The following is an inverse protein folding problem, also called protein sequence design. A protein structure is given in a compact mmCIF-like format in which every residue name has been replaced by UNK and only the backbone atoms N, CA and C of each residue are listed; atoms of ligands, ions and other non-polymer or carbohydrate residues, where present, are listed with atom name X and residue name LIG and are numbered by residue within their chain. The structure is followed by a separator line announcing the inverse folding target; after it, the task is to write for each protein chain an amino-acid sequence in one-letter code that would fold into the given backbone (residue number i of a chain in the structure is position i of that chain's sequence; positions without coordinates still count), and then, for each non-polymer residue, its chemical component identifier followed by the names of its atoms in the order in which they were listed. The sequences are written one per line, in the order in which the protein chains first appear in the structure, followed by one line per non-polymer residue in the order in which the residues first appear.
data_IF_824810653914
#
_entry.id   IF_824810653914
#
_cell.length_a   1.000
_cell.length_b   1.000
_cell.length_c   1.000
_cell.angle_alpha   90.00
_cell.angle_beta   90.00
_cell.angle_gamma   90.00
#
_symmetry.space_group_name_H-M   'P 1'
#
loop_
_entity.id
_entity.type
_entity.pdbx_description
1 polymer ?
#
# COMPACT_ATOMS: atom_id res chain seq x y z
N UNK A 1 -9.48 13.20 -3.24
CA UNK A 1 -10.29 11.98 -3.57
C UNK A 1 -9.99 11.29 -4.90
N UNK A 2 -9.96 9.82 -4.79
CA UNK A 2 -9.65 9.27 -6.07
C UNK A 2 -10.48 8.95 -6.82
N UNK A 3 -11.09 10.12 -7.20
CA UNK A 3 -12.48 9.69 -8.42
C UNK A 3 -12.02 9.87 -9.90
N UNK A 4 -10.71 10.15 -10.14
CA UNK A 4 -10.37 10.48 -11.49
C UNK A 4 -9.21 10.16 -11.71
N UNK A 5 -8.40 10.13 -12.76
CA UNK A 5 -7.26 9.50 -13.05
C UNK A 5 -6.09 10.49 -12.99
N UNK A 6 -6.52 11.93 -12.90
CA UNK A 6 -5.58 13.12 -12.50
C UNK A 6 -5.06 12.79 -10.93
N UNK A 7 -6.00 12.65 -9.52
CA UNK A 7 -5.81 12.86 -8.57
C UNK A 7 -5.40 11.36 -8.24
N UNK A 8 -5.29 10.15 -9.23
CA UNK A 8 -4.52 9.06 -8.99
C UNK A 8 -3.18 9.21 -9.18
N UNK A 9 -2.79 9.73 -10.39
CA UNK A 9 -2.01 9.77 -10.89
C UNK A 9 -1.08 10.74 -10.08
N UNK A 10 -1.31 11.59 -9.92
CA UNK A 10 -0.76 12.93 -8.94
C UNK A 10 -0.20 12.68 -7.86
N UNK A 11 -1.32 11.49 -6.98
CA UNK A 11 -1.03 10.98 -5.79
C UNK A 11 0.41 9.99 -5.70
N UNK A 12 0.01 9.10 -6.52
CA UNK A 12 1.04 7.91 -7.55
C UNK A 12 2.68 8.73 -7.82
N UNK A 13 2.49 9.68 -8.51
CA UNK A 13 3.64 10.03 -8.83
C UNK A 13 4.46 10.65 -7.54
N UNK A 14 4.03 11.75 -6.66
CA UNK A 14 3.82 12.47 -5.78
C UNK A 14 4.80 11.70 -4.90
N UNK A 15 3.98 10.50 -4.18
CA UNK A 15 4.53 9.55 -3.49
C UNK A 15 5.84 8.58 -4.01
N UNK A 16 5.42 8.06 -4.99
CA UNK A 16 7.08 7.38 -6.01
C UNK A 16 8.11 8.22 -5.73
N UNK A 17 8.22 10.20 -6.06
CA UNK A 17 8.90 10.72 -6.15
C UNK A 17 9.70 10.94 -4.54
N UNK A 18 8.47 11.19 -3.95
CA UNK A 18 9.19 11.10 -1.66
C UNK A 18 9.99 9.62 -1.76
N UNK A 19 9.10 8.12 -2.50
CA UNK A 19 9.55 7.08 -1.86
C UNK A 19 11.17 7.08 -2.20
N UNK A 20 11.26 7.44 -3.52
CA UNK A 20 12.48 7.73 -4.16
C UNK A 20 13.58 8.42 -3.88
N UNK A 21 13.14 9.73 -3.42
CA UNK A 21 14.44 10.42 -2.77
C UNK A 21 14.48 10.17 -0.88
N UNK A 22 13.75 9.59 -0.56
CA UNK A 22 13.94 8.36 0.54
C UNK A 22 14.47 7.16 0.50
N UNK A 23 15.19 6.78 -0.66
CA UNK A 23 15.27 5.49 -0.80
C UNK A 23 16.84 5.87 -1.27
N UNK A 24 17.31 7.52 -1.42
CA UNK A 24 18.54 7.54 -1.55
C UNK A 24 19.33 8.40 -0.57
N UNK A 25 18.52 8.28 0.64
CA UNK A 25 19.31 8.21 2.43
C UNK A 25 19.80 7.30 2.73
N UNK A 26 20.92 7.95 3.42
CA UNK A 26 22.15 6.94 4.02
C UNK A 26 21.49 6.78 5.29
N UNK A 27 20.26 6.34 5.58
CA UNK A 27 19.63 5.53 6.37
C UNK A 27 18.96 4.36 6.15
N UNK A 28 19.11 3.30 6.95
CA UNK A 28 18.06 2.08 6.48
C UNK A 28 16.84 2.02 6.90
N UNK A 29 16.14 2.87 8.01
CA UNK A 29 15.03 3.16 8.12
C UNK A 29 14.04 3.78 7.52
N UNK A 30 14.59 4.79 6.50
CA UNK A 30 14.37 5.58 5.41
C UNK A 30 14.17 5.28 4.27
N UNK A 31 14.93 3.98 4.11
CA UNK A 31 15.30 2.93 2.92
C UNK A 31 13.82 1.90 2.61
N UNK A 32 13.85 1.52 4.80
CA UNK A 32 12.58 -0.02 4.19
C UNK A 32 11.06 1.08 4.31
N UNK A 33 11.22 2.67 4.93
CA UNK A 33 9.72 3.42 4.41
C UNK A 33 9.60 3.87 3.00
N UNK A 34 10.42 3.94 2.20
CA UNK A 34 10.74 4.16 1.19
C UNK A 34 10.01 3.35 0.27
N UNK A 35 10.76 1.66 0.68
CA UNK A 35 9.54 0.63 -0.21
C UNK A 35 8.75 0.03 0.39
N UNK A 36 8.46 0.72 1.63
CA UNK A 36 7.01 0.68 1.94
C UNK A 36 6.27 1.64 1.16
N UNK A 37 6.11 3.02 0.86
CA UNK A 37 5.73 3.70 0.16
C UNK A 37 5.52 3.50 -1.32
N UNK A 38 6.71 2.92 -2.15
CA UNK A 38 6.45 2.08 -3.16
C UNK A 38 5.31 1.01 -3.43
N UNK A 39 5.63 0.26 -2.31
CA UNK A 39 4.55 -0.88 -2.55
C UNK A 39 2.98 -0.64 -2.09
N UNK A 40 2.98 0.63 -1.09
CA UNK A 40 1.15 0.81 -0.70
C UNK A 40 0.66 1.65 -2.18
N UNK A 41 2.16 2.21 -3.04
CA UNK A 41 1.37 3.33 -3.85
C UNK A 41 1.22 2.84 -5.38
N UNK A 42 1.44 1.33 -5.36
CA UNK A 42 1.11 0.69 -6.50
C UNK A 42 -0.34 0.81 -7.07
N UNK A 43 -1.33 0.68 -6.15
CA UNK A 43 -2.63 0.73 -6.41
C UNK A 43 -2.81 1.95 -7.19
N UNK A 44 -2.47 2.88 -6.81
CA UNK A 44 -2.48 4.53 -7.13
C UNK A 44 -2.68 4.40 -9.06
N UNK A 45 -1.25 3.88 -9.45
CA UNK A 45 -1.00 3.65 -10.60
C UNK A 45 -2.15 2.76 -11.54
N UNK A 46 -2.30 2.09 -10.47
CA UNK A 46 -3.78 0.64 -11.64
C UNK A 46 -5.05 1.51 -11.62
N UNK A 47 -5.25 2.63 -10.39
CA UNK A 47 -6.43 2.95 -10.37
C UNK A 47 -6.62 4.27 -11.26
N UNK A 48 -5.49 4.85 -11.23
CA UNK A 48 -5.12 6.00 -12.50
C UNK A 48 -5.25 5.66 -14.06
N UNK A 49 -4.79 3.98 -13.71
CA UNK A 49 -5.28 3.92 -15.43
C UNK A 49 -6.38 3.32 -16.15
N UNK A 50 -6.88 2.51 -14.96
CA UNK A 50 -8.15 2.07 -15.11
C UNK A 50 -9.29 3.75 -14.87
N UNK A 51 -9.37 4.97 -14.79
CA UNK A 51 -9.62 5.96 -14.41
C UNK A 51 -9.50 6.73 -16.21
N UNK A 52 -8.30 6.31 -16.74
CA UNK A 52 -7.78 6.48 -17.99
C UNK A 52 -8.40 6.16 -19.32
N UNK A 53 -8.82 4.50 -18.83
CA UNK A 53 -9.94 3.93 -20.04
C UNK A 53 -11.28 4.03 -19.81
N UNK A 54 -11.86 5.00 -18.98
CA UNK A 54 -13.18 4.86 -18.54
C UNK A 54 -13.83 3.44 -17.43
N UNK A 55 -13.91 3.37 -16.33
CA UNK A 55 -14.44 2.28 -15.79
C UNK A 55 -16.07 2.26 -16.06
N UNK A 56 -16.12 2.50 -16.97
CA UNK A 56 -17.41 2.38 -16.92
C UNK A 56 -17.87 1.63 -18.19
N UNK A 57 -16.79 1.52 -18.93
CA UNK A 57 -16.89 0.42 -19.86
C UNK A 57 -16.08 -0.81 -19.52
N UNK A 58 -16.80 -1.79 -19.73
CA UNK A 58 -16.52 -3.36 -19.65
C UNK A 58 -15.54 -3.60 -20.82
N UNK A 59 -14.47 -2.80 -20.98
CA UNK A 59 -13.75 -3.59 -22.38
C UNK A 59 -12.25 -3.83 -21.61
N UNK A 60 -11.12 -5.01 -22.69
CA UNK A 60 -10.04 -5.84 -22.41
C UNK A 60 -9.17 -5.00 -21.14
N UNK A 61 -9.22 -3.65 -21.53
CA UNK A 61 -7.85 -2.69 -20.87
C UNK A 61 -8.61 -3.09 -19.35
N UNK A 62 -9.69 -2.96 -19.03
CA UNK A 62 -10.25 -3.05 -17.56
C UNK A 62 -10.13 -3.98 -17.16
N UNK A 63 -10.53 -5.10 -17.61
CA UNK A 63 -10.29 -6.44 -17.53
C UNK A 63 -9.16 -7.36 -17.16
N UNK A 64 -7.67 -6.74 -17.75
CA UNK A 64 -6.68 -6.81 -17.63
C UNK A 64 -5.64 -6.62 -16.18
N UNK A 65 -6.54 -4.92 -16.31
CA UNK A 65 -6.36 -4.20 -14.94
C UNK A 65 -6.45 -4.57 -13.90
N UNK A 66 -7.67 -5.21 -13.85
CA UNK A 66 -8.31 -5.62 -12.77
C UNK A 66 -8.07 -7.27 -12.05
N UNK A 67 -8.04 -7.90 -13.40
CA UNK A 67 -7.70 -9.37 -13.12
C UNK A 67 -6.02 -9.43 -12.72
N UNK A 68 -5.43 -8.85 -13.50
CA UNK A 68 -3.67 -8.45 -13.58
C UNK A 68 -2.94 -7.69 -12.69
N UNK A 69 -3.52 -6.36 -12.85
CA UNK A 69 -2.58 -5.31 -11.76
C UNK A 69 -2.92 -5.25 -10.44
N UNK A 70 -4.32 -5.31 -10.09
CA UNK A 70 -4.81 -5.36 -8.75
C UNK A 70 -4.62 -6.53 -7.78
N UNK A 71 -4.10 -7.55 -8.49
CA UNK A 71 -3.74 -8.39 -7.43
C UNK A 71 -1.98 -8.23 -7.36
N UNK A 72 -1.53 -8.06 -8.43
CA UNK A 72 -0.17 -7.45 -8.05
C UNK A 72 0.01 -6.18 -7.34
N UNK A 73 -0.59 -5.13 -7.03
CA UNK A 73 -0.80 -3.90 -6.48
C UNK A 73 -0.94 -4.53 -4.74
N UNK A 74 -2.00 -4.96 -4.62
CA UNK A 74 -2.35 -5.83 -3.28
C UNK A 74 -1.15 -6.55 -2.97
N UNK A 75 -0.54 -7.43 -3.64
CA UNK A 75 0.75 -8.05 -3.10
C UNK A 75 1.68 -7.00 -2.93
N UNK A 76 1.77 -6.08 -3.34
CA UNK A 76 3.10 -4.78 -3.34
C UNK A 76 2.44 -4.57 -1.80
N UNK A 77 1.45 -4.22 -1.74
CA UNK A 77 0.70 -3.42 -0.13
C UNK A 77 1.68 -4.41 1.00
N UNK A 78 1.31 -5.58 0.72
CA UNK A 78 1.36 -6.71 1.85
C UNK A 78 3.20 -7.00 1.54
N UNK A 79 3.62 -6.61 0.27
CA UNK A 79 5.59 -6.92 0.70
C UNK A 79 5.90 -5.91 0.94
N UNK A 80 5.54 -4.53 0.58
CA UNK A 80 6.56 -3.80 0.64
C UNK A 80 7.52 -3.02 1.95
N UNK A 81 6.47 -3.13 2.83
CA UNK A 81 6.30 -3.42 4.59
C UNK A 81 7.58 -4.21 4.82
N UNK A 82 7.42 -5.63 4.48
CA UNK A 82 8.46 -6.81 4.25
C UNK A 82 9.36 -6.84 3.91
N UNK A 83 9.80 -6.28 2.58
CA UNK A 83 10.69 -6.26 2.05
C UNK A 83 11.49 -5.44 2.35
N UNK A 84 11.27 -4.29 2.28
CA UNK A 84 12.12 -2.90 3.23
C UNK A 84 12.43 -3.14 4.97
N UNK A 85 12.06 -3.48 5.34
CA UNK A 85 12.35 -3.99 6.73
C UNK A 85 13.94 -4.75 6.39
N UNK A 86 14.12 -5.62 5.18
CA UNK A 86 15.23 -5.54 5.05
C UNK A 86 16.83 -5.14 5.48
N UNK A 87 16.83 -3.33 4.66
CA UNK A 87 17.06 -2.51 5.13
C UNK A 87 17.85 -2.02 6.51
N UNK A 88 16.83 -2.95 7.18
CA UNK A 88 17.28 -2.65 9.11
C UNK A 88 17.42 -3.95 9.65
N UNK A 89 16.87 -4.98 9.21
CA UNK A 89 17.01 -6.19 9.83
C UNK A 89 17.42 -7.30 8.75
N UNK A 90 18.58 -8.04 9.36
CA UNK A 90 18.60 -9.00 8.38
C UNK A 90 17.82 -10.33 8.06
N UNK A 91 17.65 -10.99 7.13
CA UNK A 91 16.27 -12.14 7.27
C UNK A 91 16.49 -13.41 7.72
N UNK A 92 17.94 -13.62 8.11
CA UNK A 92 18.24 -15.11 8.74
C UNK A 92 17.91 -14.95 9.99
N UNK A 93 17.79 -14.19 10.74
CA UNK A 93 17.30 -13.80 12.28
C UNK A 93 15.76 -14.09 12.93
N UNK A 94 14.72 -13.96 11.61
CA UNK A 94 13.14 -13.92 11.73
C UNK A 94 12.85 -14.20 10.63
N UNK A 95 13.94 -15.43 9.81
CA UNK A 95 13.23 -16.07 8.68
C UNK A 95 11.98 -16.42 8.61
N UNK A 96 11.19 -17.56 9.37
CA UNK A 96 10.42 -17.88 10.02
C UNK A 96 8.83 -17.15 9.93
N UNK A 97 9.18 -15.84 10.19
CA UNK A 97 7.83 -14.76 10.64
C UNK A 97 8.33 -14.18 9.44
N UNK A 98 9.16 -14.04 8.58
CA UNK A 98 9.29 -13.09 7.49
C UNK A 98 8.61 -14.11 6.06
N UNK A 99 8.36 -15.31 5.99
CA UNK A 99 8.17 -16.13 4.89
C UNK A 99 6.58 -16.48 5.51
N UNK A 100 6.36 -16.62 6.51
CA UNK A 100 4.93 -16.74 7.12
C UNK A 100 4.35 -15.60 6.59
N UNK A 101 4.34 -14.32 6.81
CA UNK A 101 4.33 -12.97 6.47
C UNK A 101 4.27 -13.01 5.24
N UNK A 102 4.87 -13.43 3.95
CA UNK A 102 4.93 -13.33 2.39
C UNK A 102 3.89 -14.01 2.05
N UNK A 103 4.00 -15.59 2.49
CA UNK A 103 2.69 -16.22 2.68
C UNK A 103 1.32 -15.80 2.79
N UNK A 104 1.33 -14.76 3.98
CA UNK A 104 0.07 -14.76 4.61
C UNK A 104 -0.88 -13.48 3.65
N UNK A 105 0.76 -12.62 3.02
CA UNK A 105 0.14 -12.06 2.39
C UNK A 105 -0.33 -12.46 0.82
N UNK A 106 0.25 -13.33 0.11
CA UNK A 106 -0.06 -14.20 -1.21
C UNK A 106 -1.59 -14.95 -0.89
N UNK A 107 -1.62 -15.79 0.23
CA UNK A 107 -2.57 -16.19 0.57
C UNK A 107 -3.92 -15.52 0.90
N UNK A 108 -3.91 -14.71 1.24
CA UNK A 108 -4.80 -13.08 1.34
C UNK A 108 -5.30 -12.80 0.19
N UNK A 109 -4.32 -12.35 -1.02
CA UNK A 109 -4.77 -11.98 -1.80
C UNK A 109 -5.29 -13.00 -3.07
N UNK A 110 -5.08 -14.31 -2.62
CA UNK A 110 -5.40 -15.67 -3.29
C UNK A 110 -6.77 -15.54 -3.28
N UNK A 111 -7.09 -16.17 -1.69
CA UNK A 111 -8.27 -16.13 -1.34
C UNK A 111 -9.29 -15.18 -1.63
N UNK A 112 -9.23 -13.79 -1.37
CA UNK A 112 -9.99 -12.28 -1.95
C UNK A 112 -10.10 -12.24 -3.15
N UNK A 113 -9.04 -13.04 -4.35
CA UNK A 113 -9.49 -12.85 -5.76
C UNK A 113 -10.36 -13.79 -6.13
N UNK A 114 -10.14 -15.04 -5.60
CA UNK A 114 -11.23 -16.58 -5.68
C UNK A 114 -12.66 -16.27 -5.14
N UNK A 115 -12.52 -15.75 -4.05
CA UNK A 115 -14.13 -15.71 -3.55
C UNK A 115 -14.78 -14.73 -3.99
N UNK A 116 -14.21 -13.19 -4.16
CA UNK A 116 -14.63 -12.34 -4.96
C UNK A 116 -15.09 -12.14 -6.36
N UNK A 117 -14.16 -12.61 -7.22
CA UNK A 117 -13.63 -12.88 -8.52
C UNK A 117 -14.28 -11.20 -9.29
N UNK A 118 -13.77 -10.32 -9.13
CA UNK A 118 -14.05 -9.26 -9.99
C UNK A 118 -13.12 -9.46 -11.11
N UNK A 119 -14.09 -9.67 -12.63
CA UNK A 119 -14.09 -9.49 -13.82
C UNK A 119 -13.36 -8.25 -14.56
N UNK A 120 -14.07 -6.83 -14.04
CA UNK A 120 -13.66 -5.77 -14.47
C UNK A 120 -13.62 -4.83 -13.15
N UNK A 121 -13.42 -3.88 -13.30
CA UNK A 121 -13.80 -2.64 -12.48
C UNK A 121 -15.06 -1.72 -12.79
N UNK A 122 -15.81 -1.96 -11.20
CA UNK A 122 -17.03 -0.55 -11.62
C UNK A 122 -16.85 0.61 -11.13
N UNK A 123 -17.61 1.56 -11.27
CA UNK A 123 -18.30 2.80 -10.65
C UNK A 123 -19.22 2.72 -9.98
N UNK A 124 -18.97 2.87 -8.42
CA UNK A 124 -20.16 2.65 -7.31
C UNK A 124 -21.15 3.99 -7.43
N UNK A 125 -22.63 3.53 -6.85
CA UNK A 125 -23.56 4.96 -6.98
C UNK A 125 -22.43 6.14 -5.96
N UNK A 126 -21.70 6.10 -5.25
CA UNK A 126 -21.00 7.32 -4.65
C UNK A 126 -20.06 7.50 -5.66
N UNK A 127 -19.45 6.66 -6.70
CA UNK A 127 -18.17 7.27 -7.79
C UNK A 127 -17.00 6.56 -7.34
N UNK A 128 -16.69 5.38 -6.60
CA UNK A 128 -15.58 5.50 -6.10
C UNK A 128 -15.75 3.69 -6.70
N UNK A 129 -13.96 3.64 -7.61
CA UNK A 129 -13.40 2.39 -7.83
C UNK A 129 -13.86 1.28 -7.34
N UNK A 130 -15.08 0.12 -7.58
CA UNK A 130 -15.17 -0.92 -7.41
C UNK A 130 -14.26 -2.15 -7.91
N UNK A 131 -12.94 -2.52 -7.80
CA UNK A 131 -12.20 -3.61 -7.96
C UNK A 131 -12.50 -4.84 -7.24
N UNK A 132 -13.15 -4.84 -6.21
CA UNK A 132 -13.14 -5.96 -5.28
C UNK A 132 -14.22 -6.70 -5.06
N UNK A 133 -15.13 -6.62 -5.63
CA UNK A 133 -16.26 -7.50 -6.22
C UNK A 133 -17.41 -7.26 -7.27
N UNK A 134 -18.14 -8.32 -7.86
CA UNK A 134 -18.90 -8.41 -8.56
C UNK A 134 -20.30 -7.60 -8.37
N UNK A 135 -20.15 -7.22 -7.14
CA UNK A 135 -21.54 -6.67 -6.61
C UNK A 135 -21.82 -5.13 -6.31
N UNK A 136 -22.36 -4.44 -7.03
CA UNK A 136 -22.04 -2.95 -6.57
C UNK A 136 -23.24 -2.31 -6.40
N UNK A 137 -23.22 -1.64 -5.45
CA UNK A 137 -21.99 -1.34 -4.27
C UNK A 137 -21.71 -2.53 -3.61
N UNK A 138 -20.12 -2.69 -3.52
CA UNK A 138 -19.58 -3.79 -3.46
C UNK A 138 -19.87 -4.28 -1.86
N UNK A 139 -20.34 -5.79 -1.30
CA UNK A 139 -20.54 -6.16 -0.06
C UNK A 139 -18.91 -6.58 0.76
N UNK A 140 -18.72 -5.49 1.41
CA UNK A 140 -17.96 -5.29 2.69
C UNK A 140 -17.94 -5.98 3.97
N UNK A 141 -17.09 -7.04 3.45
CA UNK A 141 -17.01 -8.18 5.20
C UNK A 141 -15.96 -6.77 6.17
N UNK A 142 -16.21 -6.30 7.58
CA UNK A 142 -15.17 -5.22 8.02
C UNK A 142 -13.67 -6.42 8.43
N UNK A 143 -14.36 -7.70 8.78
CA UNK A 143 -13.30 -8.59 9.22
C UNK A 143 -12.16 -8.50 8.07
N UNK A 144 -12.36 -9.16 6.91
CA UNK A 144 -11.53 -9.09 5.71
C UNK A 144 -10.34 -7.39 5.44
N UNK A 145 -11.20 -6.27 5.61
CA UNK A 145 -10.73 -5.54 5.32
C UNK A 145 -9.40 -4.97 7.02
N UNK A 146 -9.87 -5.45 7.85
CA UNK A 146 -8.88 -5.40 8.99
C UNK A 146 -7.67 -6.74 9.02
N UNK A 147 -8.18 -7.89 8.74
CA UNK A 147 -7.13 -8.72 7.94
C UNK A 147 -6.17 -8.56 7.16
N UNK A 148 -6.50 -7.76 6.25
CA UNK A 148 -5.87 -7.27 5.53
C UNK A 148 -4.54 -5.44 6.01
N UNK A 149 -5.89 -4.49 6.44
CA UNK A 149 -4.62 -4.01 7.38
C UNK A 149 -4.05 -4.32 8.39
N UNK A 150 -3.78 -5.58 8.67
CA UNK A 150 -3.25 -6.33 9.65
C UNK A 150 -2.19 -6.41 9.15
N UNK A 151 -2.15 -7.60 8.21
CA UNK A 151 -1.24 -8.46 7.05
C UNK A 151 -0.07 -7.15 6.61
N UNK A 152 -0.58 -5.96 6.68
CA UNK A 152 0.16 -4.25 5.58
C UNK A 152 1.07 -4.46 7.28
N UNK A 153 0.06 -4.09 7.91
CA UNK A 153 0.85 -2.93 9.32
C UNK A 153 1.67 -4.28 10.02
N UNK A 154 1.71 -5.32 9.86
CA UNK A 154 2.46 -6.80 10.76
C UNK A 154 4.25 -6.70 10.89
N UNK A 155 4.70 -6.38 10.01
CA UNK A 155 6.31 -6.03 9.71
C UNK A 155 6.37 -4.69 10.16
N UNK A 156 5.95 -3.56 10.75
CA UNK A 156 6.22 -2.31 11.25
C UNK A 156 6.04 -2.78 13.09
N UNK A 157 4.95 -3.32 13.58
CA UNK A 157 4.70 -3.96 14.68
C UNK A 157 5.61 -4.45 15.32
N UNK A 158 5.87 -5.54 14.54
CA UNK A 158 7.13 -6.40 14.94
C UNK A 158 8.29 -6.09 14.96
N UNK A 159 8.63 -5.17 13.42
CA UNK A 159 10.21 -4.97 13.63
C UNK A 159 10.87 -3.57 13.49
N UNK A 160 9.67 -2.76 13.58
CA UNK A 160 9.99 -1.00 13.35
C UNK A 160 9.89 -0.69 15.00
N UNK A 161 11.54 0.46 15.29
CA UNK A 161 11.75 0.54 16.46
C UNK A 161 11.77 1.83 16.53
N UNK A 162 11.73 3.16 17.22
CA UNK A 162 10.98 2.47 18.38
C UNK A 162 9.22 2.01 18.49
N UNK A 163 9.10 1.77 19.22
CA UNK A 163 7.86 0.58 19.43
C UNK A 163 6.43 1.35 18.95
N UNK A 164 6.16 2.90 19.36
CA UNK A 164 5.75 4.13 19.65
C UNK A 164 5.32 4.42 18.09
N UNK A 165 6.65 4.47 17.02
CA UNK A 165 6.42 4.90 15.79
C UNK A 165 5.26 3.95 14.49
N UNK A 166 5.64 2.72 14.93
CA UNK A 166 4.83 1.56 14.26
C UNK A 166 3.34 2.05 15.21
N UNK A 167 2.85 1.82 15.67
CA UNK A 167 1.82 2.38 16.70
C UNK A 167 1.09 3.59 15.68
N UNK A 168 1.94 4.73 15.63
CA UNK A 168 1.64 5.90 14.57
C UNK A 168 1.20 5.25 13.16
N UNK A 169 2.22 4.74 12.81
CA UNK A 169 2.08 4.06 11.49
C UNK A 169 0.56 3.29 10.88
N UNK A 170 1.08 2.80 12.18
CA UNK A 170 0.15 1.36 11.87
C UNK A 170 -1.94 1.78 12.15
N UNK A 171 -1.65 2.73 13.52
CA UNK A 171 -3.44 3.35 13.67
C UNK A 171 -3.79 4.48 12.60
N UNK A 172 -2.78 4.83 11.95
CA UNK A 172 -3.34 5.68 10.95
C UNK A 172 -3.97 5.10 9.97
N UNK A 173 -3.45 3.93 9.28
CA UNK A 173 -4.01 3.40 8.82
C UNK A 173 -4.76 2.46 9.09
N UNK A 174 -5.32 2.27 9.95
CA UNK A 174 -6.86 1.53 10.30
C UNK A 174 -7.91 3.24 10.67
N UNK A 175 -7.40 3.93 10.93
CA UNK A 175 -8.44 5.25 10.97
C UNK A 175 -9.03 5.43 9.61
N UNK A 176 -7.91 5.23 8.77
CA UNK A 176 -8.88 5.85 7.13
C UNK A 176 -8.78 4.36 6.69
N UNK A 177 -8.96 3.51 7.32
CA UNK A 177 -9.74 2.18 6.74
C UNK A 177 -10.76 2.51 7.45
N UNK A 178 -10.88 2.54 8.84
CA UNK A 178 -12.67 2.54 9.26
C UNK A 178 -13.39 3.85 8.65
N UNK A 179 -12.67 4.66 8.53
CA UNK A 179 -13.54 6.16 8.16
C UNK A 179 -13.87 5.74 6.15
N UNK A 180 -13.42 5.39 5.60
CA UNK A 180 -13.57 4.36 4.43
C UNK A 180 -14.68 3.88 4.28
N UNK A 181 -14.50 2.38 5.53
CA UNK A 181 -15.98 1.78 5.53
C UNK A 181 -16.92 3.14 6.23
N UNK A 182 -16.72 3.47 7.13
CA UNK A 182 -17.80 4.57 7.75
C UNK A 182 -18.65 4.97 7.04
N UNK A 183 -18.02 6.10 5.78
CA UNK A 183 -18.20 7.05 4.89
C UNK A 183 -18.82 6.99 3.49
N UNK A 184 -17.93 5.47 2.78
CA UNK A 184 -17.76 5.48 1.83
C UNK A 184 -18.73 4.40 1.09
N UNK A 185 -19.52 3.86 0.07
CA UNK A 185 -19.84 2.80 -0.08
C UNK A 185 -18.99 1.79 -0.90
N UNK A 186 -17.66 2.00 -0.98
CA UNK A 186 -16.49 1.20 -1.28
C UNK A 186 -15.22 1.40 -0.29
N UNK A 187 -14.83 0.63 0.55
CA UNK A 187 -14.02 1.11 1.35
C UNK A 187 -12.28 1.41 0.76
N UNK A 188 -12.11 0.22 -0.12
CA UNK A 188 -11.31 -0.03 -0.88
C UNK A 188 -10.78 0.97 -1.81
N UNK A 189 -11.47 1.37 -2.17
CA UNK A 189 -11.10 2.82 -3.36
C UNK A 189 -10.27 4.01 -2.93
N UNK A 190 -10.15 4.28 -1.70
CA UNK A 190 -9.48 5.40 -0.92
C UNK A 190 -8.07 5.54 -0.77
N UNK A 191 -7.10 4.77 -1.66
CA UNK A 191 -5.72 4.62 -1.24
C UNK A 191 -4.97 6.19 -1.88
N UNK A 192 -5.70 6.92 -2.43
CA UNK A 192 -5.21 7.85 -2.39
C UNK A 192 -4.63 9.34 -1.48
N UNK A 193 -5.58 8.99 -0.55
CA UNK A 193 -5.60 9.86 0.88
C UNK A 193 -4.71 8.98 1.79
N UNK A 194 -4.50 7.74 2.02
CA UNK A 194 -3.40 6.92 2.65
C UNK A 194 -1.44 7.57 2.04
N UNK A 195 -1.65 7.20 0.63
CA UNK A 195 0.20 7.21 0.23
C UNK A 195 0.14 8.75 0.28
N UNK A 196 -1.01 9.69 0.22
CA UNK A 196 -0.71 11.42 0.13
C UNK A 196 0.24 11.52 1.71
N UNK A 197 -0.51 11.10 2.50
CA UNK A 197 -0.07 11.01 3.90
C UNK A 197 1.05 10.19 4.32
N UNK A 198 0.84 8.86 4.14
CA UNK A 198 1.94 8.79 4.16
C UNK A 198 3.29 9.16 3.44
N UNK A 199 3.62 9.99 2.76
CA UNK A 199 4.07 10.76 1.95
C UNK A 199 4.51 12.38 2.58
N UNK A 200 3.74 12.64 3.20
CA UNK A 200 3.77 14.32 3.99
C UNK A 200 4.51 13.62 5.24
N UNK A 201 3.55 12.45 6.11
CA UNK A 201 4.43 12.00 7.26
C UNK A 201 6.08 11.78 7.02
N UNK A 202 6.27 10.95 6.07
CA UNK A 202 7.42 10.55 5.90
C UNK A 202 8.60 11.49 5.66
N UNK A 203 8.69 12.41 4.72
CA UNK A 203 8.85 13.69 4.38
C UNK A 203 9.15 14.63 5.56
N UNK A 204 8.16 14.81 6.65
CA UNK A 204 8.08 15.38 8.04
C UNK A 204 9.54 14.55 8.87
N UNK A 205 9.02 13.41 8.46
CA UNK A 205 10.16 12.17 9.62
C UNK A 205 11.54 11.99 8.79
N UNK A 206 11.85 11.89 8.18
CA UNK A 206 12.71 12.65 7.30
C UNK A 206 13.83 13.76 7.69
N UNK A 207 12.96 15.29 7.61
CA UNK A 207 13.73 15.49 7.77
C UNK A 207 14.12 16.12 9.40
N UNK A 208 13.75 15.12 10.50
CA UNK A 208 14.04 15.09 11.94
C UNK A 208 14.89 13.94 12.08
N UNK A 209 15.26 13.29 10.98
CA UNK A 209 16.39 12.11 11.31
C UNK A 209 17.89 12.34 11.05
N UNK A 210 18.79 12.32 10.96
CA UNK A 210 19.98 12.38 10.04
C UNK A 210 20.45 11.41 9.37
N UNK A 211 21.33 11.46 8.38
CA UNK A 211 21.81 10.48 7.70
C UNK A 211 22.72 9.93 8.80
N UNK A 212 22.91 8.46 8.35
CA UNK A 212 24.01 8.02 9.21
C UNK A 212 25.50 8.53 8.54
N UNK A 213 26.48 8.85 8.92
CA UNK A 213 27.96 8.91 8.75
C UNK A 213 27.96 7.79 7.52
N UNK A 214 28.96 8.07 6.78
CA UNK A 214 29.83 6.95 5.71
C UNK A 214 30.88 6.59 7.03
N UNK A 215 31.37 5.84 7.19
CA UNK A 215 32.42 4.88 7.26
C UNK A 215 33.27 6.05 7.01
N UNK A 216 34.27 6.99 7.81
CA UNK A 216 35.51 7.39 7.54
C UNK A 216 36.57 6.32 6.90
N UNK A 217 36.51 6.17 5.19
CA UNK A 217 37.34 5.60 4.36
C UNK A 217 38.55 5.06 5.66
N UNK A 218 38.60 4.09 5.99
CA UNK A 218 40.25 3.45 7.04
C UNK A 218 41.20 3.70 5.63
N UNK A 219 41.91 4.99 6.17
CA UNK A 219 42.92 5.68 5.50
C UNK A 219 43.97 4.63 5.57
N UNK A 220 44.09 3.55 4.19
CA UNK A 220 45.40 2.76 5.11
C UNK A 220 45.71 3.10 3.49
#
# INVERSE_FOLDING_TARGET
MCFNATTSLIAGTCSYGVAAWLHRRNNPKLKWAAVALTGITAMQWVEGFIWLGDPRICGIVNMLLTIGLIPLALLTQAWGPLFGSIYDQPVQSRKYSFYLLMLAGLAFVVAVRVYYWPEFTQVTPQGYLNWWSRENPPHYDPWVYSLWATIIGLPFLLWWRPFWQSLLIVSWGWLWALLSYLFTDNAASNWCFFVSFYSLFLIAYALMIPDRKAPESASA
#
